data_IF_931838124330
#
_entry.id   IF_931838124330
#
_cell.length_a   1.000
_cell.length_b   1.000
_cell.length_c   1.000
_cell.angle_alpha   90.00
_cell.angle_beta   90.00
_cell.angle_gamma   90.00
#
_symmetry.space_group_name_H-M   'P 1'
#
loop_
_entity.id
_entity.type
_entity.pdbx_description
1 polymer ?
#
# COMPACT_ATOMS: atom_id res chain seq x y z
N UNK A 1 -10.57 -11.70 -25.89
CA UNK A 1 -11.33 -12.00 -24.38
C UNK A 1 -10.99 -10.79 -23.98
N UNK A 2 -12.00 -10.08 -23.75
CA UNK A 2 -11.48 -8.91 -22.81
C UNK A 2 -10.26 -8.98 -21.37
N UNK A 3 -9.43 -8.47 -21.67
CA UNK A 3 -8.20 -8.57 -20.47
C UNK A 3 -8.75 -8.61 -19.52
N UNK A 4 -8.79 -9.63 -18.48
CA UNK A 4 -8.77 -9.01 -16.87
C UNK A 4 -7.66 -9.12 -15.90
N UNK A 5 -7.23 -8.05 -14.90
CA UNK A 5 -6.68 -7.91 -14.05
C UNK A 5 -7.13 -7.97 -12.19
N UNK A 6 -5.94 -8.94 -12.17
CA UNK A 6 -5.96 -9.31 -10.57
C UNK A 6 -5.12 -8.65 -9.72
N UNK A 7 -6.02 -7.53 -8.91
CA UNK A 7 -4.79 -6.63 -8.24
C UNK A 7 -5.05 -6.98 -7.00
N UNK A 8 -4.06 -6.77 -5.73
CA UNK A 8 -4.47 -6.79 -4.40
C UNK A 8 -3.70 -5.52 -3.92
N UNK A 9 -4.79 -4.73 -3.35
CA UNK A 9 -4.92 -3.04 -2.68
C UNK A 9 -4.58 -3.44 -1.39
N UNK A 10 -3.41 -2.97 -0.77
CA UNK A 10 -2.86 -2.64 0.46
C UNK A 10 -2.53 -1.00 0.68
N UNK A 11 -3.91 -1.20 2.32
CA UNK A 11 -3.78 0.62 2.74
C UNK A 11 -3.48 0.33 4.42
N UNK A 12 -2.94 1.23 5.09
CA UNK A 12 -2.40 2.06 6.08
C UNK A 12 -3.07 2.79 6.36
N UNK A 13 -3.74 3.03 7.66
CA UNK A 13 -4.68 4.37 7.67
C UNK A 13 -4.05 5.01 9.00
N UNK A 14 -3.66 5.80 9.06
CA UNK A 14 -3.48 7.21 10.39
C UNK A 14 -3.75 6.52 11.91
N UNK A 15 -5.10 6.17 11.33
CA UNK A 15 -5.85 5.49 12.52
C UNK A 15 -5.05 3.83 13.32
N UNK A 16 -4.21 3.73 12.87
CA UNK A 16 -3.09 2.38 13.31
C UNK A 16 -4.36 1.29 13.59
N UNK A 17 -5.45 1.10 13.07
CA UNK A 17 -6.40 -0.20 13.02
C UNK A 17 -5.50 -1.46 12.84
N UNK A 18 -5.03 -1.10 11.92
CA UNK A 18 -4.55 -2.57 11.19
C UNK A 18 -3.77 -2.41 9.89
N UNK A 19 -3.32 -3.45 8.91
CA UNK A 19 -3.10 -3.60 7.62
C UNK A 19 -4.67 -4.02 6.68
N UNK A 20 -5.07 -3.39 5.67
CA UNK A 20 -6.26 -3.68 4.89
C UNK A 20 -5.80 -4.25 3.67
N UNK A 21 -6.27 -5.44 3.68
CA UNK A 21 -5.92 -6.43 2.17
C UNK A 21 -7.36 -6.28 1.10
N UNK A 22 -7.14 -5.58 -0.08
CA UNK A 22 -8.23 -6.13 -0.98
C UNK A 22 -7.90 -6.84 -2.01
N UNK A 23 -8.38 -7.55 -2.38
CA UNK A 23 -7.96 -9.04 -3.81
C UNK A 23 -9.22 -8.12 -4.80
N UNK A 24 -8.51 -7.55 -5.25
CA UNK A 24 -10.06 -7.41 -6.60
C UNK A 24 -9.62 -7.94 -8.17
N UNK A 25 -10.91 -7.81 -8.45
CA UNK A 25 -10.70 -8.09 -10.01
C UNK A 25 -11.45 -7.52 -11.25
N UNK A 26 -10.77 -7.05 -12.10
CA UNK A 26 -10.89 -5.84 -12.97
C UNK A 26 -11.28 -6.43 -14.05
N UNK A 27 -12.12 -5.83 -14.92
CA UNK A 27 -13.01 -6.07 -16.08
C UNK A 27 -12.98 -4.42 -16.99
N UNK A 28 -12.44 -4.54 -17.83
CA UNK A 28 -12.59 -3.39 -19.03
C UNK A 28 -13.93 -3.30 -19.42
N UNK A 29 -14.91 -2.26 -19.38
CA UNK A 29 -16.05 -2.36 -19.80
C UNK A 29 -16.14 -0.95 -20.81
N UNK A 30 -16.19 -0.87 -21.94
CA UNK A 30 -16.22 0.49 -22.45
C UNK A 30 -14.80 1.61 -22.05
N UNK A 31 -15.07 2.37 -21.97
CA UNK A 31 -13.87 3.33 -21.36
C UNK A 31 -13.76 3.35 -19.58
N UNK A 32 -14.30 1.96 -18.92
CA UNK A 32 -14.21 2.14 -17.65
C UNK A 32 -13.65 0.68 -17.46
N UNK A 33 -13.95 1.00 -16.00
CA UNK A 33 -13.39 -0.60 -15.31
C UNK A 33 -14.60 -1.26 -14.26
N UNK A 34 -15.59 -2.25 -14.86
CA UNK A 34 -16.03 -2.72 -14.14
C UNK A 34 -15.05 -3.46 -12.63
N UNK A 35 -15.35 -3.75 -11.59
CA UNK A 35 -14.75 -4.30 -10.02
C UNK A 35 -15.62 -5.16 -9.94
N UNK A 36 -14.92 -6.20 -8.72
CA UNK A 36 -15.20 -7.17 -7.92
C UNK A 36 -14.32 -7.47 -6.86
N UNK A 37 -15.02 -7.38 -5.87
CA UNK A 37 -14.10 -7.62 -4.49
C UNK A 37 -13.78 -9.11 -4.35
N UNK A 38 -13.11 -9.93 -4.65
CA UNK A 38 -12.97 -11.32 -4.18
C UNK A 38 -12.66 -11.93 -3.18
N UNK A 39 -11.71 -11.05 -2.23
CA UNK A 39 -11.48 -11.42 -0.54
C UNK A 39 -10.93 -10.21 0.00
N UNK A 40 -11.68 -9.35 0.87
CA UNK A 40 -11.23 -8.48 1.58
C UNK A 40 -10.73 -8.97 3.19
N UNK A 41 -9.67 -8.35 4.25
CA UNK A 41 -9.22 -8.49 5.34
C UNK A 41 -8.85 -7.50 5.84
N UNK A 42 -8.81 -7.28 7.22
CA UNK A 42 -8.10 -6.04 8.17
C UNK A 42 -6.91 -6.76 9.06
N UNK A 43 -5.83 -6.85 8.81
CA UNK A 43 -5.06 -7.12 10.10
C UNK A 43 -4.41 -6.49 11.32
N UNK A 44 -5.17 -6.45 12.33
CA UNK A 44 -4.79 -5.50 13.31
C UNK A 44 -3.57 -5.34 13.35
N UNK A 45 -2.64 -3.84 14.04
CA UNK A 45 -1.12 -4.19 13.94
C UNK A 45 -1.31 -4.61 16.00
N UNK A 46 0.24 -5.34 15.52
CA UNK A 46 0.33 -5.58 16.95
C UNK A 46 0.88 -4.20 17.73
N UNK A 47 1.10 -4.55 19.05
CA UNK A 47 1.17 -3.42 20.16
C UNK A 47 2.58 -2.39 19.30
N UNK A 48 3.61 -3.55 19.20
CA UNK A 48 5.01 -2.94 18.72
C UNK A 48 4.66 -2.13 17.27
N UNK A 49 4.24 -2.63 15.98
CA UNK A 49 3.95 -2.13 15.15
C UNK A 49 2.89 -0.50 15.49
N UNK A 50 1.82 -0.70 16.06
CA UNK A 50 1.00 0.84 16.86
C UNK A 50 2.26 1.65 17.06
N UNK A 51 3.19 1.35 18.19
CA UNK A 51 3.96 2.10 18.61
C UNK A 51 5.31 2.50 17.68
N UNK A 52 5.72 1.27 16.58
CA UNK A 52 6.66 1.95 15.78
C UNK A 52 6.55 3.11 14.87
N UNK A 53 5.29 3.11 13.91
CA UNK A 53 3.86 3.77 13.04
C UNK A 53 3.52 4.98 14.02
N UNK A 54 3.25 5.05 15.20
CA UNK A 54 2.82 6.51 15.63
C UNK A 54 3.96 7.14 16.40
N UNK A 55 5.00 6.55 15.96
CA UNK A 55 6.14 7.41 16.66
C UNK A 55 7.36 8.05 15.41
N UNK A 56 7.03 7.76 14.19
CA UNK A 56 7.96 7.36 13.35
C UNK A 56 7.91 9.17 12.75
N UNK A 57 7.07 9.72 12.70
CA UNK A 57 7.45 11.49 12.21
C UNK A 57 8.72 11.87 13.06
N UNK A 58 9.02 11.26 14.32
CA UNK A 58 9.98 11.90 15.29
C UNK A 58 11.44 11.36 14.93
N UNK A 59 11.22 10.27 14.09
CA UNK A 59 12.77 9.63 13.79
C UNK A 59 13.97 10.26 13.22
N UNK A 60 15.11 9.95 13.55
CA UNK A 60 16.07 10.53 12.24
C UNK A 60 15.67 9.76 11.11
N UNK A 61 16.03 10.45 9.89
CA UNK A 61 16.24 10.01 8.58
C UNK A 61 16.82 8.83 8.29
N UNK A 62 17.15 8.05 9.00
CA UNK A 62 18.36 6.57 8.90
C UNK A 62 17.48 5.89 9.60
N UNK A 63 16.87 5.87 10.83
CA UNK A 63 15.70 5.46 11.49
C UNK A 63 14.59 5.16 10.77
N UNK A 64 14.14 6.07 9.77
CA UNK A 64 12.94 6.69 8.91
C UNK A 64 12.83 5.32 7.86
N UNK A 65 13.96 5.23 7.24
CA UNK A 65 14.53 4.24 6.68
C UNK A 65 15.03 3.17 6.46
N UNK A 66 15.52 2.53 7.83
CA UNK A 66 15.30 1.41 8.37
C UNK A 66 14.10 0.76 8.73
N UNK A 67 12.80 1.64 9.44
CA UNK A 67 11.67 1.35 9.28
C UNK A 67 10.91 1.24 8.06
N UNK A 68 11.26 2.03 6.85
CA UNK A 68 10.63 2.03 6.12
C UNK A 68 11.45 0.88 5.07
N UNK A 69 12.30 -0.47 5.35
CA UNK A 69 12.69 -1.61 5.10
C UNK A 69 11.39 -2.65 5.58
N UNK A 70 11.78 -2.34 6.75
CA UNK A 70 10.98 -3.24 7.59
C UNK A 70 9.50 -3.19 7.95
N UNK A 71 8.50 -2.31 7.57
CA UNK A 71 7.61 -2.23 7.00
C UNK A 71 7.51 -2.87 6.27
N UNK A 72 8.01 -2.54 5.34
CA UNK A 72 7.86 -3.34 3.51
C UNK A 72 7.93 -4.63 3.64
N UNK A 73 8.87 -5.47 4.34
CA UNK A 73 9.45 -6.91 4.44
C UNK A 73 7.94 -7.04 4.98
N UNK A 74 7.27 -6.67 6.56
CA UNK A 74 6.10 -6.39 6.91
C UNK A 74 5.24 -6.97 6.00
N UNK A 75 4.28 -5.71 5.37
CA UNK A 75 3.50 -5.68 4.03
C UNK A 75 3.89 -6.99 3.10
N UNK A 76 5.48 -7.41 2.75
CA UNK A 76 4.93 -8.70 2.33
C UNK A 76 5.03 -10.06 2.78
N UNK A 77 5.19 -10.15 3.69
CA UNK A 77 4.80 -11.25 4.80
C UNK A 77 3.23 -11.36 5.05
N UNK A 78 2.73 -10.33 5.19
CA UNK A 78 1.00 -10.23 5.51
C UNK A 78 0.45 -10.69 4.06
N UNK A 79 0.98 -10.19 2.54
CA UNK A 79 0.82 -10.35 1.23
C UNK A 79 0.23 -12.05 1.23
N UNK A 80 1.49 -12.78 1.71
CA UNK A 80 1.77 -14.32 1.41
C UNK A 80 1.17 -15.16 2.20
N UNK A 81 0.54 -14.35 3.23
CA UNK A 81 -0.54 -14.96 4.24
C UNK A 81 -1.65 -15.06 3.86
N UNK A 82 -2.28 -13.61 3.29
CA UNK A 82 -3.41 -13.19 2.79
C UNK A 82 -3.83 -14.21 1.53
N UNK A 83 -2.56 -14.22 1.16
CA UNK A 83 -2.89 -15.11 -0.54
C UNK A 83 -2.60 -16.66 -0.22
N UNK A 84 -2.62 -16.86 0.67
CA UNK A 84 -2.37 -18.65 1.02
C UNK A 84 -3.44 -19.14 0.62
N UNK A 85 -3.40 -20.11 0.06
CA UNK A 85 -4.29 -21.14 -0.69
C UNK A 85 -5.36 -20.34 -2.00
N UNK A 86 -5.00 -19.03 -2.37
CA UNK A 86 -5.58 -18.39 -3.81
C UNK A 86 -5.09 -19.14 -4.83
N UNK A 87 -5.59 -19.95 -5.97
CA UNK A 87 -4.76 -20.37 -7.01
C UNK A 87 -4.19 -19.54 -7.97
N UNK A 88 -4.96 -18.30 -8.09
CA UNK A 88 -4.20 -17.54 -8.88
C UNK A 88 -3.89 -16.09 -8.18
N UNK A 89 -2.46 -15.77 -8.18
CA UNK A 89 -1.45 -14.87 -7.46
C UNK A 89 -2.42 -13.37 -8.56
N UNK A 90 -2.16 -12.56 -8.01
CA UNK A 90 -2.46 -11.32 -8.30
C UNK A 90 -1.55 -10.86 -9.41
N UNK A 91 -2.06 -10.21 -10.69
CA UNK A 91 -0.85 -9.78 -11.83
C UNK A 91 -0.06 -8.40 -10.99
N UNK A 92 -0.88 -7.23 -9.80
CA UNK A 92 -0.09 -6.64 -9.30
C UNK A 92 -0.43 -5.95 -7.99
N UNK A 93 0.24 -5.79 -7.04
CA UNK A 93 -0.06 -5.14 -5.77
C UNK A 93 0.24 -3.73 -5.86
N UNK A 94 -1.22 -3.00 -5.34
CA UNK A 94 -1.18 -1.79 -5.30
C UNK A 94 -0.92 -1.11 -3.79
N UNK A 95 0.11 -0.81 -3.63
CA UNK A 95 0.66 -0.40 -1.89
C UNK A 95 0.39 1.38 -2.03
N UNK A 96 -0.49 1.66 -0.95
CA UNK A 96 -0.33 3.03 -0.30
C UNK A 96 0.81 3.23 0.55
N UNK A 97 0.76 1.99 1.39
CA UNK A 97 2.04 2.33 2.66
C UNK A 97 1.33 2.77 3.84
N UNK A 98 2.20 3.44 4.82
CA UNK A 98 1.77 4.12 5.82
C UNK A 98 2.28 5.84 5.92
N UNK A 99 1.60 6.34 5.79
CA UNK A 99 1.37 7.94 5.88
C UNK A 99 2.43 8.55 6.83
N UNK A 100 3.36 8.98 6.74
CA UNK A 100 4.08 9.72 8.08
C UNK A 100 4.33 11.22 7.97
N UNK A 101 4.91 11.95 6.08
CA UNK A 101 4.62 13.18 6.27
C UNK A 101 3.63 13.57 5.36
N UNK A 102 3.07 14.24 5.40
CA UNK A 102 2.13 15.13 3.66
C UNK A 102 2.01 16.51 4.67
N UNK A 103 2.83 16.91 3.11
CA UNK A 103 2.93 19.03 3.45
C UNK A 103 2.68 19.10 1.52
N UNK A 104 1.91 18.64 1.36
CA UNK A 104 1.56 19.03 -0.40
C UNK A 104 2.04 21.22 -0.25
N UNK A 105 1.59 21.59 0.55
CA UNK A 105 1.92 23.19 1.11
C UNK A 105 3.30 23.21 1.00
N UNK A 106 4.40 22.17 1.22
CA UNK A 106 5.94 21.86 0.92
C UNK A 106 6.30 21.45 -0.12
N UNK A 107 5.42 21.13 -0.90
CA UNK A 107 5.86 20.05 -2.13
C UNK A 107 6.22 18.80 -1.65
N UNK A 108 5.92 18.47 -1.00
CA UNK A 108 5.92 16.59 -0.70
C UNK A 108 5.42 16.02 -0.02
N UNK A 109 5.10 14.12 0.36
CA UNK A 109 5.00 13.69 0.99
C UNK A 109 5.72 12.46 0.98
N UNK A 110 5.32 11.69 1.94
CA UNK A 110 6.31 10.30 2.07
C UNK A 110 4.90 9.40 2.97
N UNK A 111 4.82 8.36 2.22
CA UNK A 111 4.26 7.13 2.81
C UNK A 111 5.91 5.98 3.16
N UNK A 112 6.04 5.21 4.19
CA UNK A 112 6.23 4.22 4.50
C UNK A 112 5.63 2.70 3.71
N UNK A 113 6.77 1.65 3.67
CA UNK A 113 6.61 0.72 3.15
C UNK A 113 6.94 0.45 1.91
N UNK A 114 8.37 0.25 1.47
CA UNK A 114 9.32 0.14 0.67
C UNK A 114 8.82 -1.18 -0.20
N UNK A 115 8.39 -0.43 -1.68
CA UNK A 115 7.51 -1.20 -3.03
C UNK A 115 8.88 -2.71 -3.36
N UNK A 116 9.53 -2.13 -2.95
CA UNK A 116 11.21 -2.97 -3.22
C UNK A 116 10.82 -4.64 -2.82
N UNK A 117 11.02 -4.37 -1.33
CA UNK A 117 10.75 -5.30 -0.36
C UNK A 117 9.76 -6.22 -0.29
N UNK A 118 8.45 -5.88 -0.35
CA UNK A 118 7.29 -6.15 -0.94
C UNK A 118 7.14 -7.45 -2.27
N UNK A 119 7.49 -6.05 -3.59
CA UNK A 119 7.82 -7.04 -4.41
C UNK A 119 8.95 -8.12 -4.18
N UNK A 120 10.04 -8.38 -3.67
CA UNK A 120 10.87 -9.25 -3.49
C UNK A 120 10.49 -10.41 -2.40
N UNK A 121 9.88 -9.82 -1.55
CA UNK A 121 9.26 -11.06 -0.46
C UNK A 121 7.68 -11.54 -1.26
N UNK A 122 7.01 -11.01 -2.28
CA UNK A 122 6.09 -11.75 -3.17
C UNK A 122 6.35 -12.50 -4.21
N UNK A 123 7.23 -11.66 -4.90
CA UNK A 123 7.72 -11.99 -6.07
C UNK A 123 6.42 -11.24 -7.27
N UNK A 124 5.68 -10.40 -6.94
CA UNK A 124 4.47 -9.67 -7.50
C UNK A 124 4.69 -8.03 -7.62
N UNK A 125 4.84 -8.06 -9.26
CA UNK A 125 5.03 -6.54 -9.42
C UNK A 125 3.97 -5.64 -8.84
N UNK A 126 5.22 -4.70 -7.84
CA UNK A 126 4.62 -3.97 -6.46
C UNK A 126 4.46 -2.44 -7.35
N UNK A 127 3.41 -1.62 -7.22
CA UNK A 127 3.31 -0.32 -7.84
C UNK A 127 3.24 0.77 -5.79
N UNK A 128 4.02 1.71 -5.96
CA UNK A 128 3.70 2.17 -4.71
C UNK A 128 3.58 3.76 -5.10
N UNK A 129 3.56 4.54 -4.06
CA UNK A 129 3.83 6.32 -4.24
C UNK A 129 2.77 6.65 -5.13
N UNK A 130 1.36 6.74 -4.65
CA UNK A 130 0.63 6.83 -5.55
C UNK A 130 -0.37 8.94 -5.31
N UNK A 131 0.83 9.74 -4.05
CA UNK A 131 0.75 11.08 -3.68
C UNK A 131 1.67 11.65 -4.39
N UNK A 132 2.91 11.16 -4.39
CA UNK A 132 3.81 11.84 -5.01
C UNK A 132 3.97 12.36 -6.09
N UNK A 133 3.27 12.19 -6.95
CA UNK A 133 2.83 12.64 -8.55
C UNK A 133 2.00 13.58 -8.42
N UNK A 134 0.99 13.34 -7.43
CA UNK A 134 -0.10 14.24 -7.66
C UNK A 134 0.66 15.89 -6.50
N UNK A 135 1.11 15.87 -6.02
CA UNK A 135 2.01 16.47 -4.98
C UNK A 135 2.99 17.60 -6.42
N UNK A 136 3.61 16.35 -6.96
CA UNK A 136 4.60 17.63 -7.94
C UNK A 136 3.86 18.12 -9.04
N UNK A 137 2.85 17.81 -9.05
CA UNK A 137 1.78 18.48 -10.27
C UNK A 137 1.13 19.65 -9.50
N UNK A 138 1.09 19.96 -8.39
CA UNK A 138 0.54 20.92 -7.64
C UNK A 138 -0.34 20.66 -6.88
N UNK A 139 -0.86 19.32 -6.53
CA UNK A 139 -1.99 18.87 -6.25
C UNK A 139 -1.97 18.85 -5.11
N UNK A 140 -3.01 18.02 -4.18
CA UNK A 140 -2.98 18.51 -2.81
C UNK A 140 -2.14 16.73 -2.15
N UNK A 141 -2.06 16.19 -3.30
CA UNK A 141 -1.88 14.32 -2.87
C UNK A 141 -2.82 13.60 -1.66
N UNK A 142 -4.23 13.96 -1.61
CA UNK A 142 -4.79 13.52 -0.67
C UNK A 142 -6.58 14.60 -1.03
N UNK A 143 -7.99 13.86 -1.21
CA UNK A 143 -8.20 12.43 -1.37
C UNK A 143 -7.68 12.30 -2.57
N UNK A 144 -7.33 10.88 -2.68
CA UNK A 144 -7.05 10.34 -4.37
C UNK A 144 -8.48 9.94 -4.58
N UNK A 145 -9.37 9.89 -3.98
CA UNK A 145 -10.95 8.96 -4.24
C UNK A 145 -11.61 10.16 -4.41
N UNK A 146 -12.37 10.42 -5.64
CA UNK A 146 -13.03 11.88 -6.06
C UNK A 146 -14.49 11.33 -4.99
#
# INVERSE_FOLDING_TARGET
MSKKLLSLGLMSGTSLDGLDLALCRFKKKGKGYNYEILKASTLPYSKDWKKKLATAQHLSAEDLFELNAAYGKFLGSEVNKFLKGIKKKPDIISSHGHTIFHRPEKGFTVQIGNGADVAAATGITTVCDFRSLDVALGGQGAPLVP
#
